data_IF_825637642367
#
_entry.id   IF_825637642367
#
_cell.length_a   1.000
_cell.length_b   1.000
_cell.length_c   1.000
_cell.angle_alpha   90.00
_cell.angle_beta   90.00
_cell.angle_gamma   90.00
#
_symmetry.space_group_name_H-M   'P 1'
#
loop_
_entity.id
_entity.type
_entity.pdbx_description
1 polymer ?
#
# COMPACT_ATOMS: atom_id res chain seq x y z
N UNK A 1 -6.48 -12.86 11.14
CA UNK A 1 -7.77 -12.65 10.32
C UNK A 1 -8.66 -11.38 9.99
N UNK A 2 -9.21 -11.08 8.65
CA UNK A 2 -10.36 -10.33 8.43
C UNK A 2 -11.70 -11.12 8.90
N UNK A 3 -12.78 -10.13 9.39
CA UNK A 3 -14.12 -10.58 9.69
C UNK A 3 -14.79 -11.48 8.31
N UNK A 4 -14.35 -10.97 7.43
CA UNK A 4 -15.06 -11.40 5.95
C UNK A 4 -14.30 -12.99 6.31
N UNK A 5 -13.23 -13.32 6.52
CA UNK A 5 -12.76 -15.19 6.60
C UNK A 5 -13.83 -15.68 7.39
N UNK A 6 -14.32 -15.05 8.56
CA UNK A 6 -15.33 -15.65 9.00
C UNK A 6 -16.86 -15.88 9.10
N UNK A 7 -17.68 -14.59 8.43
CA UNK A 7 -18.79 -14.63 7.54
C UNK A 7 -18.76 -15.36 6.43
N UNK A 8 -17.49 -15.70 5.65
CA UNK A 8 -18.02 -16.43 4.42
C UNK A 8 -17.46 -17.91 4.55
N UNK A 9 -16.26 -18.34 5.83
CA UNK A 9 -15.76 -19.19 6.00
C UNK A 9 -16.41 -20.55 6.89
N UNK A 10 -17.32 -20.00 7.70
CA UNK A 10 -18.37 -20.47 9.13
C UNK A 10 -19.45 -21.38 8.40
N UNK A 11 -20.16 -20.83 7.37
CA UNK A 11 -21.18 -21.15 6.95
C UNK A 11 -21.10 -22.24 5.62
N UNK A 12 -20.04 -22.18 5.00
CA UNK A 12 -19.36 -23.80 4.49
C UNK A 12 -18.95 -24.49 5.39
N UNK A 13 -17.87 -24.14 6.61
CA UNK A 13 -17.77 -25.26 7.23
C UNK A 13 -18.94 -25.76 8.08
N UNK A 14 -19.78 -25.40 8.43
CA UNK A 14 -21.07 -26.10 8.60
C UNK A 14 -21.75 -26.91 7.86
N UNK A 15 -21.85 -26.12 6.58
CA UNK A 15 -22.43 -27.37 5.29
C UNK A 15 -21.21 -28.59 4.88
N UNK A 16 -20.24 -28.25 4.93
CA UNK A 16 -19.46 -29.77 5.21
C UNK A 16 -19.49 -30.29 6.09
N UNK A 17 -19.89 -29.94 7.71
CA UNK A 17 -20.13 -31.30 8.54
C UNK A 17 -21.32 -31.44 8.34
N UNK A 18 -22.80 -31.11 7.99
CA UNK A 18 -24.39 -31.47 7.58
C UNK A 18 -24.01 -32.86 6.97
N UNK A 19 -22.99 -32.19 5.59
CA UNK A 19 -22.76 -33.21 4.49
C UNK A 19 -22.54 -34.19 4.90
N UNK A 20 -20.90 -34.26 5.78
CA UNK A 20 -20.61 -35.62 6.03
C UNK A 20 -21.51 -36.29 7.06
N UNK A 21 -22.48 -35.56 7.57
CA UNK A 21 -23.37 -36.36 8.81
C UNK A 21 -24.16 -36.96 7.88
N UNK A 22 -24.59 -36.58 6.67
CA UNK A 22 -25.74 -37.72 5.63
C UNK A 22 -25.01 -38.34 5.15
N UNK A 23 -23.51 -39.03 5.80
CA UNK A 23 -22.62 -39.90 4.70
C UNK A 23 -22.23 -39.29 3.69
N UNK A 24 -22.58 -37.98 2.91
CA UNK A 24 -22.18 -37.44 1.62
C UNK A 24 -20.98 -37.00 1.69
N UNK A 25 -19.96 -38.14 1.96
CA UNK A 25 -18.59 -37.69 2.67
C UNK A 25 -17.82 -36.91 1.38
N UNK A 26 -17.72 -37.35 0.14
CA UNK A 26 -17.39 -36.65 -1.23
C UNK A 26 -17.55 -35.08 -0.68
N UNK A 27 -19.11 -34.45 -1.15
CA UNK A 27 -19.65 -33.58 -0.95
C UNK A 27 -18.73 -32.56 -0.22
N UNK A 28 -19.28 -33.37 1.03
CA UNK A 28 -17.96 -32.66 2.63
C UNK A 28 -16.89 -32.69 2.27
N UNK A 29 -15.73 -33.12 1.61
CA UNK A 29 -14.65 -32.98 1.28
C UNK A 29 -14.58 -31.67 0.72
N UNK A 30 -15.28 -31.44 -0.14
CA UNK A 30 -14.98 -29.96 -1.44
C UNK A 30 -15.25 -29.13 -0.19
N UNK A 31 -16.38 -29.40 0.55
CA UNK A 31 -16.63 -28.00 1.37
C UNK A 31 -16.07 -27.69 2.40
N UNK A 32 -15.03 -28.58 2.83
CA UNK A 32 -14.33 -28.41 3.78
C UNK A 32 -12.74 -27.58 3.01
N UNK A 33 -12.43 -28.52 1.58
CA UNK A 33 -11.36 -27.64 0.93
C UNK A 33 -12.07 -26.02 0.86
N UNK A 34 -13.07 -25.98 0.76
CA UNK A 34 -13.43 -24.58 0.19
C UNK A 34 -13.24 -23.84 1.08
N UNK A 35 -14.18 -24.16 2.25
CA UNK A 35 -13.82 -23.13 3.98
C UNK A 35 -12.47 -22.69 4.23
N UNK A 36 -11.38 -24.12 3.79
CA UNK A 36 -9.96 -24.14 3.86
C UNK A 36 -9.55 -22.93 2.86
N UNK A 37 -9.69 -22.63 1.83
CA UNK A 37 -9.77 -22.10 0.99
C UNK A 37 -10.08 -20.36 1.59
N UNK A 38 -11.23 -20.26 1.85
CA UNK A 38 -12.00 -19.46 1.86
C UNK A 38 -10.84 -18.87 3.38
N UNK A 39 -10.54 -19.37 4.44
CA UNK A 39 -9.92 -18.97 5.73
C UNK A 39 -8.37 -18.18 5.33
N UNK A 40 -8.03 -19.27 4.37
CA UNK A 40 -6.81 -18.80 3.58
C UNK A 40 -6.69 -17.69 3.16
N UNK A 41 -7.65 -17.30 2.27
CA UNK A 41 -7.82 -16.59 1.14
C UNK A 41 -8.04 -15.34 2.15
N UNK A 42 -8.81 -15.07 3.14
CA UNK A 42 -9.09 -13.62 3.65
C UNK A 42 -8.04 -13.88 5.48
N UNK A 43 -7.31 -14.66 5.62
CA UNK A 43 -5.78 -13.99 5.96
C UNK A 43 -5.01 -13.00 6.15
N UNK A 44 -4.90 -12.75 7.67
CA UNK A 44 -4.42 -11.69 7.51
C UNK A 44 -2.82 -11.98 8.71
N UNK A 45 -2.01 -12.05 8.09
CA UNK A 45 -0.78 -12.12 9.50
C UNK A 45 -0.42 -11.11 9.91
N UNK A 46 0.31 -11.39 10.85
CA UNK A 46 0.92 -10.25 11.47
C UNK A 46 2.19 -9.72 10.75
N UNK A 47 3.07 -8.25 10.51
CA UNK A 47 3.72 -7.72 9.85
C UNK A 47 4.94 -7.50 10.67
N UNK A 48 6.22 -7.31 10.63
CA UNK A 48 7.32 -6.78 10.60
C UNK A 48 7.09 -5.04 10.09
N UNK A 49 7.14 -3.37 10.72
CA UNK A 49 7.13 -2.96 9.57
C UNK A 49 8.17 -2.11 9.72
N UNK A 50 9.34 -1.83 8.65
CA UNK A 50 10.44 -1.11 9.01
C UNK A 50 10.35 0.22 9.52
N UNK A 51 11.33 0.48 10.96
CA UNK A 51 11.20 1.15 11.69
C UNK A 51 12.15 2.49 10.92
N UNK A 52 12.56 2.29 9.74
CA UNK A 52 12.82 3.40 8.81
C UNK A 52 11.92 4.99 8.89
N UNK A 53 11.96 6.02 9.03
CA UNK A 53 10.87 7.06 9.09
C UNK A 53 10.48 7.53 7.22
N UNK A 54 11.42 7.38 6.56
CA UNK A 54 11.52 7.46 5.18
C UNK A 54 11.30 6.44 4.38
N UNK A 55 10.98 5.42 4.86
CA UNK A 55 10.21 3.96 3.92
C UNK A 55 9.47 4.36 3.55
N UNK A 56 8.70 3.98 2.15
CA UNK A 56 7.06 3.57 1.97
C UNK A 56 7.19 2.32 1.73
N UNK A 57 6.37 1.67 2.54
CA UNK A 57 6.03 0.02 2.49
C UNK A 57 5.46 -0.16 1.17
N UNK A 58 4.86 -1.44 1.19
CA UNK A 58 4.28 -2.19 -0.07
C UNK A 58 3.07 -1.99 0.67
N UNK A 59 1.88 -1.58 -0.31
CA UNK A 59 0.76 -1.48 0.26
C UNK A 59 0.07 -3.10 -0.15
N UNK A 60 0.63 -3.88 -0.51
CA UNK A 60 -0.15 -4.99 -0.90
C UNK A 60 0.91 -6.34 -0.49
N UNK A 61 0.29 -7.74 -0.46
CA UNK A 61 1.07 -8.77 -1.07
C UNK A 61 1.19 -8.83 -2.39
N UNK A 62 1.92 -8.95 -3.17
CA UNK A 62 2.42 -9.26 -4.73
C UNK A 62 3.57 -9.19 -5.61
N UNK A 63 3.33 -9.16 -6.60
CA UNK A 63 4.22 -9.00 -7.34
C UNK A 63 4.35 -7.22 -8.24
N UNK A 64 5.69 -6.64 -8.64
CA UNK A 64 5.56 -5.38 -9.14
C UNK A 64 5.79 -5.80 -10.34
N UNK A 65 4.60 -5.13 -10.88
CA UNK A 65 4.52 -4.98 -12.47
C UNK A 65 4.47 -4.06 -13.22
N UNK A 66 4.88 -3.62 -12.53
CA UNK A 66 4.50 -1.49 -13.36
C UNK A 66 5.39 -0.57 -12.61
N UNK A 67 6.75 -0.24 -13.00
CA UNK A 67 7.31 1.05 -12.62
C UNK A 67 7.57 2.19 -13.57
N UNK A 68 6.62 3.42 -13.83
CA UNK A 68 6.76 3.70 -14.95
C UNK A 68 6.76 5.48 -14.35
N UNK A 69 7.40 6.67 -15.05
CA UNK A 69 6.87 7.84 -15.47
C UNK A 69 5.29 7.95 -15.09
N UNK A 70 4.64 8.52 -15.06
CA UNK A 70 3.24 8.83 -14.94
C UNK A 70 2.82 10.41 -13.82
N UNK A 71 2.25 11.07 -14.61
CA UNK A 71 1.76 12.66 -13.77
C UNK A 71 0.32 12.06 -13.03
N UNK A 72 0.02 12.57 -12.00
CA UNK A 72 -0.77 12.95 -11.17
C UNK A 72 -1.62 14.03 -10.92
N UNK A 73 -2.55 14.44 -11.09
CA UNK A 73 -3.26 15.69 -10.29
C UNK A 73 -2.17 17.03 -11.13
N UNK A 74 -1.79 16.69 -12.35
CA UNK A 74 -0.62 17.99 -12.59
C UNK A 74 1.19 18.30 -12.05
N UNK A 75 0.86 17.14 -11.54
CA UNK A 75 2.48 16.95 -10.82
C UNK A 75 2.94 15.62 -11.25
N UNK A 76 4.54 15.61 -11.81
CA UNK A 76 5.25 14.78 -12.29
C UNK A 76 5.91 13.90 -10.92
N UNK A 77 5.43 12.47 -11.15
CA UNK A 77 5.81 11.45 -10.18
C UNK A 77 6.26 9.95 -11.08
N UNK A 78 6.39 9.07 -10.23
CA UNK A 78 6.05 7.44 -10.69
C UNK A 78 5.42 6.45 -10.08
N UNK A 79 4.35 5.61 -10.83
CA UNK A 79 3.46 4.84 -10.31
C UNK A 79 4.20 3.30 -10.51
N UNK A 80 3.90 2.89 -9.34
CA UNK A 80 4.20 2.00 -8.96
C UNK A 80 2.99 0.74 -9.03
N UNK A 81 2.94 -0.48 -9.65
CA UNK A 81 1.65 -1.39 -9.45
C UNK A 81 2.05 -2.54 -9.11
N UNK A 82 1.41 -3.32 -7.97
CA UNK A 82 1.38 -4.08 -7.56
C UNK A 82 0.41 -5.14 -7.75
N UNK A 83 0.73 -6.24 -8.56
CA UNK A 83 -0.60 -7.64 -8.47
C UNK A 83 -0.85 -8.57 -7.71
N UNK A 84 -1.86 -8.95 -7.15
CA UNK A 84 -2.10 -9.31 -6.22
C UNK A 84 -2.77 -10.76 -6.69
N UNK A 85 -2.24 -11.62 -6.94
CA UNK A 85 -3.00 -12.98 -6.85
C UNK A 85 -3.29 -13.63 -6.03
N UNK A 86 -4.10 -14.55 -6.73
CA UNK A 86 -5.51 -15.51 -5.45
C UNK A 86 -4.81 -15.91 -4.18
N UNK A 87 -3.16 -16.13 -4.31
CA UNK A 87 -2.81 -16.64 -3.56
C UNK A 87 -2.07 -16.06 -2.35
N UNK A 88 -2.06 -14.92 -2.62
CA UNK A 88 -1.56 -13.37 -1.90
C UNK A 88 -2.54 -12.87 -1.04
N UNK A 89 -2.21 -12.21 0.55
CA UNK A 89 -2.86 -11.56 1.20
C UNK A 89 -3.41 -10.25 0.73
N UNK A 90 -4.75 -10.28 0.54
CA UNK A 90 -5.33 -9.17 0.04
C UNK A 90 -5.70 -7.84 0.90
N UNK A 91 -5.52 -8.16 2.02
CA UNK A 91 -5.50 -7.00 3.03
C UNK A 91 -4.57 -5.60 2.16
N UNK A 92 -4.96 -4.41 2.42
CA UNK A 92 -4.16 -3.48 2.05
C UNK A 92 -3.95 -2.60 3.45
N UNK A 93 -2.65 -1.72 3.11
CA UNK A 93 -2.19 -0.88 4.34
C UNK A 93 -1.52 -0.05 4.00
N UNK A 94 -1.65 0.92 4.62
CA UNK A 94 -1.13 2.45 4.45
C UNK A 94 0.78 2.32 4.34
N UNK A 95 1.23 2.61 3.32
CA UNK A 95 2.45 2.63 2.27
C UNK A 95 3.41 3.95 3.32
N UNK A 96 3.06 4.96 4.24
CA UNK A 96 3.59 5.50 5.20
C UNK A 96 2.88 6.26 6.15
N UNK A 97 2.80 6.76 7.29
CA UNK A 97 1.97 7.23 8.35
C UNK A 97 1.63 9.05 7.43
N UNK A 98 0.54 9.14 7.90
CA UNK A 98 0.17 10.30 7.30
C UNK A 98 -1.48 10.72 7.46
N UNK A 99 -2.32 11.82 7.57
CA UNK A 99 -3.31 11.85 7.21
C UNK A 99 -4.10 11.82 5.84
N UNK A 100 -4.99 11.33 5.66
CA UNK A 100 -5.72 10.80 4.74
C UNK A 100 -6.30 11.70 4.19
N UNK A 101 -5.77 13.10 2.92
CA UNK A 101 -5.86 14.08 1.94
C UNK A 101 -7.17 13.69 1.39
N UNK A 102 -7.46 12.94 0.42
CA UNK A 102 -8.76 11.99 -0.21
C UNK A 102 -9.21 10.82 0.09
N UNK A 103 -10.15 10.72 -0.51
CA UNK A 103 -10.67 9.45 0.00
C UNK A 103 -11.61 9.61 -1.41
N UNK A 104 -12.04 9.03 -2.95
CA UNK A 104 -12.52 9.00 -3.45
C UNK A 104 -12.86 7.25 -4.45
N UNK A 105 -13.87 7.04 -3.92
CA UNK A 105 -14.81 5.67 -4.47
C UNK A 105 -15.34 5.84 -5.86
N UNK A 106 -15.02 5.02 -6.92
CA UNK A 106 -15.53 4.80 -8.06
C UNK A 106 -15.95 3.54 -8.34
N UNK A 107 -17.60 3.11 -8.04
CA UNK A 107 -17.93 2.00 -9.16
C UNK A 107 -17.67 2.18 -10.42
N UNK A 108 -17.00 0.93 -10.63
CA UNK A 108 -16.83 0.62 -12.21
C UNK A 108 -16.84 -0.89 -13.38
N UNK A 109 -15.97 -1.39 -13.88
CA UNK A 109 -16.54 -2.17 -14.46
C UNK A 109 -15.44 -3.50 -14.02
N UNK A 110 -15.17 -4.83 -14.14
CA UNK A 110 -14.14 -5.61 -13.72
C UNK A 110 -13.56 -6.21 -14.94
N UNK A 111 -12.06 -5.18 -15.29
CA UNK A 111 -11.65 -5.80 -16.38
C UNK A 111 -10.31 -6.75 -15.93
N UNK A 112 -10.08 -7.44 -16.40
CA UNK A 112 -8.61 -7.90 -15.78
C UNK A 112 -7.31 -6.97 -15.60
N UNK A 113 -6.93 -7.47 -13.72
CA UNK A 113 -6.35 -6.49 -13.44
C UNK A 113 -4.96 -5.75 -13.79
N UNK A 114 -4.78 -6.66 -14.47
CA UNK A 114 -3.18 -6.19 -15.45
C UNK A 114 -3.41 -5.50 -16.78
N UNK A 115 -4.44 -5.32 -17.62
CA UNK A 115 -4.67 -4.26 -18.53
C UNK A 115 -4.81 -2.82 -17.57
N UNK A 116 -3.85 -1.84 -18.61
CA UNK A 116 -3.90 -0.75 -18.46
C UNK A 116 -5.40 -0.10 -17.92
N UNK A 117 -6.30 -0.44 -18.64
CA UNK A 117 -7.44 0.56 -18.88
C UNK A 117 -8.40 -0.13 -17.65
N UNK A 118 -7.88 -1.25 -16.65
CA UNK A 118 -8.58 -0.80 -15.61
C UNK A 118 -8.35 -0.26 -14.52
N UNK A 119 -7.07 0.92 -14.58
CA UNK A 119 -6.97 1.58 -13.76
C UNK A 119 -8.37 3.06 -13.73
N UNK A 120 -9.12 3.08 -15.07
CA UNK A 120 -9.47 3.71 -15.59
C UNK A 120 -11.13 3.70 -15.20
N UNK A 121 -11.48 2.21 -15.75
CA UNK A 121 -12.73 1.37 -15.94
C UNK A 121 -13.27 0.76 -14.12
N UNK A 122 -12.31 0.47 -13.86
CA UNK A 122 -12.62 -0.53 -12.82
C UNK A 122 -13.38 -0.18 -11.45
N UNK A 123 -13.79 -0.53 -10.84
CA UNK A 123 -14.06 -0.35 -9.54
C UNK A 123 -13.01 -0.15 -8.97
N UNK A 124 -12.80 1.37 -8.40
CA UNK A 124 -11.63 1.63 -7.16
C UNK A 124 -11.55 1.98 -6.20
N UNK A 125 -10.29 2.43 -5.51
CA UNK A 125 -10.80 3.54 -4.27
C UNK A 125 -9.08 4.41 -4.22
N UNK A 126 -9.28 5.48 -4.66
CA UNK A 126 -8.11 6.32 -4.66
C UNK A 126 -7.92 6.91 -3.25
N UNK A 127 -6.87 6.70 -2.59
CA UNK A 127 -6.70 7.27 -1.30
C UNK A 127 -5.91 8.22 -1.24
N UNK A 128 -5.69 9.50 -0.92
CA UNK A 128 -4.63 10.54 -0.77
C UNK A 128 -3.83 10.45 0.44
N UNK A 129 -2.79 10.69 0.77
CA UNK A 129 -2.11 10.79 1.98
C UNK A 129 -1.36 11.26 2.17
N UNK A 130 -1.39 12.76 2.86
CA UNK A 130 -0.64 13.90 3.18
C UNK A 130 0.32 13.56 4.35
N UNK A 131 1.59 13.42 4.33
CA UNK A 131 2.47 13.11 4.76
C UNK A 131 3.34 13.92 5.45
N UNK A 132 4.36 14.06 6.49
CA UNK A 132 5.46 15.01 6.26
C UNK A 132 6.67 15.22 5.46
N UNK A 133 6.81 14.52 4.70
CA UNK A 133 7.78 14.48 3.83
C UNK A 133 6.87 14.49 2.26
N UNK A 134 5.84 14.52 1.97
CA UNK A 134 5.25 14.45 0.67
C UNK A 134 3.36 13.73 0.56
N UNK A 135 2.88 14.66 -0.26
CA UNK A 135 1.81 14.08 -0.85
C UNK A 135 2.25 12.61 -1.52
N UNK A 136 1.21 11.23 -1.21
CA UNK A 136 1.21 9.99 -2.12
C UNK A 136 -0.46 9.67 -2.17
N UNK A 137 -0.12 8.99 -3.27
CA UNK A 137 -2.06 8.31 -3.70
C UNK A 137 -1.61 6.87 -3.80
N UNK A 138 -2.68 6.04 -3.18
CA UNK A 138 -2.93 4.46 -3.44
C UNK A 138 -3.98 4.63 -4.04
N UNK A 139 -3.98 3.37 -4.91
CA UNK A 139 -5.27 3.80 -5.37
C UNK A 139 -5.26 1.86 -5.62
N UNK A 140 -6.70 1.46 -5.23
CA UNK A 140 -7.43 0.25 -4.73
C UNK A 140 -8.10 -0.01 -6.31
N UNK A 141 -7.80 -1.39 -6.81
CA UNK A 141 -8.10 -1.51 -8.45
C UNK A 141 -8.60 -3.00 -8.24
N UNK A 142 -10.36 -3.06 -8.39
CA UNK A 142 -10.74 -4.22 -8.52
C UNK A 142 -10.10 -4.86 -9.48
N UNK A 143 -10.52 -6.13 -9.80
CA UNK A 143 -10.15 -7.20 -11.16
C UNK A 143 -10.91 -7.68 -11.67
N UNK A 144 -10.97 -8.47 -12.36
CA UNK A 144 -12.33 -9.17 -12.93
C UNK A 144 -13.07 -10.48 -12.10
N UNK A 145 -11.98 -10.64 -11.21
CA UNK A 145 -12.80 -11.64 -10.04
C UNK A 145 -13.04 -11.22 -8.94
N UNK A 146 -12.32 -9.70 -8.95
CA UNK A 146 -12.75 -8.55 -7.99
C UNK A 146 -14.01 -8.20 -7.86
N UNK A 147 -14.67 -8.64 -7.13
CA UNK A 147 -16.33 -7.55 -7.10
C UNK A 147 -16.30 -6.45 -5.98
N UNK A 148 -15.19 -6.17 -4.97
CA UNK A 148 -15.40 -5.41 -4.13
C UNK A 148 -13.87 -4.46 -3.56
N UNK A 149 -13.94 -3.30 -3.98
CA UNK A 149 -13.06 -3.02 -2.75
C UNK A 149 -13.80 -2.28 -1.42
N UNK A 150 -12.85 -3.20 -0.45
CA UNK A 150 -13.45 -2.34 1.16
C UNK A 150 -12.22 -1.49 1.41
N UNK A 151 -13.04 -0.20 1.71
CA UNK A 151 -12.19 0.89 2.68
C UNK A 151 -12.50 0.75 4.37
N UNK A 152 -12.04 0.62 5.20
CA UNK A 152 -12.20 1.06 6.17
C UNK A 152 -11.73 2.58 7.03
N UNK A 153 -11.20 3.53 6.54
CA UNK A 153 -10.59 4.63 6.45
C UNK A 153 -12.03 5.41 6.15
N UNK A 154 -11.76 6.82 6.90
CA UNK A 154 -12.18 7.94 6.33
C UNK A 154 -11.40 9.56 6.22
N UNK A 155 -12.03 10.56 5.16
CA UNK A 155 -11.26 11.50 5.04
C UNK A 155 -11.01 12.33 6.16
N UNK A 156 -9.72 12.85 6.43
CA UNK A 156 -9.23 13.61 7.14
C UNK A 156 -8.65 12.24 8.77
N UNK A 157 -8.66 11.29 9.01
CA UNK A 157 -7.99 10.09 9.53
C UNK A 157 -6.79 10.22 9.24
N UNK A 158 -5.67 10.16 10.51
CA UNK A 158 -4.76 9.33 10.51
C UNK A 158 -4.59 7.99 10.37
N UNK A 159 -3.54 7.87 9.83
CA UNK A 159 -3.03 6.04 9.70
C UNK A 159 -1.18 6.20 10.22
N UNK A 160 -1.17 5.29 10.25
CA UNK A 160 0.49 5.02 11.19
C UNK A 160 0.81 4.22 9.82
N UNK A 161 2.33 3.82 9.12
CA UNK A 161 2.88 3.13 8.16
C UNK A 161 2.50 1.84 8.49
N UNK A 162 2.49 0.77 7.34
CA UNK A 162 1.91 -0.62 7.20
C UNK A 162 0.66 -1.10 8.36
N UNK A 163 -0.40 0.74 8.74
CA UNK A 163 -1.58 -0.27 9.25
C UNK A 163 -2.71 -0.43 8.45
N UNK A 164 -3.57 -1.26 8.66
CA UNK A 164 -4.63 -1.68 7.56
C UNK A 164 -5.82 -1.07 7.03
N UNK A 165 -6.00 -0.38 5.70
CA UNK A 165 -6.78 0.74 5.31
C UNK A 165 -7.41 -0.22 4.96
N UNK A 166 -7.79 -1.00 4.18
CA UNK A 166 -8.70 -2.29 3.31
C UNK A 166 -8.25 -3.84 2.89
N UNK A 167 -9.30 -3.89 2.13
CA UNK A 167 -9.11 -5.21 1.41
C UNK A 167 -9.83 -5.16 0.30
N UNK A 168 -8.93 -5.62 -1.23
CA UNK A 168 -9.71 -5.97 -2.31
C UNK A 168 -9.77 -7.86 -2.18
N UNK A 169 -11.03 -7.67 -2.38
CA UNK A 169 -11.34 -9.13 -2.76
C UNK A 169 -11.24 -10.08 -4.35
N UNK A 170 -10.67 -10.98 -4.14
CA UNK A 170 -10.16 -11.65 -5.33
C UNK A 170 -9.29 -10.94 -6.60
N UNK A 171 -8.09 -11.04 -6.81
CA UNK A 171 -7.43 -10.74 -7.80
C UNK A 171 -7.17 -9.67 -8.11
N UNK A 172 -6.22 -8.61 -7.29
CA UNK A 172 -6.60 -7.55 -7.88
C UNK A 172 -4.95 -6.94 -8.13
N UNK A 173 -5.58 -5.45 -7.89
CA UNK A 173 -3.90 -4.15 -8.34
C UNK A 173 -4.23 -3.33 -7.16
N UNK A 174 -3.03 -2.88 -6.94
CA UNK A 174 -2.62 -1.61 -6.20
C UNK A 174 -1.72 -0.76 -6.75
N UNK A 175 -2.44 0.22 -7.30
CA UNK A 175 -1.28 1.28 -7.86
C UNK A 175 -0.39 2.58 -6.54
N UNK A 176 0.71 2.38 -6.47
CA UNK A 176 0.99 3.31 -5.72
C UNK A 176 1.60 4.93 -6.84
N UNK A 177 1.66 6.17 -6.56
CA UNK A 177 2.12 7.34 -6.92
C UNK A 177 2.78 7.78 -6.38
N UNK A 178 4.25 8.57 -6.45
CA UNK A 178 4.59 8.98 -5.76
C UNK A 178 5.64 10.07 -6.23
N UNK A 179 5.85 11.49 -6.07
CA UNK A 179 6.53 12.29 -6.77
C UNK A 179 8.30 12.16 -6.89
N UNK A 180 7.93 12.79 -7.83
CA UNK A 180 9.70 12.40 -8.69
C UNK A 180 11.01 12.53 -7.70
N UNK A 181 10.91 12.97 -6.60
CA UNK A 181 11.89 13.21 -5.52
C UNK A 181 11.92 11.66 -4.86
N UNK A 182 11.13 10.86 -4.94
CA UNK A 182 11.21 9.37 -4.12
C UNK A 182 12.50 8.24 -4.79
N UNK A 183 12.99 8.25 -3.97
CA UNK A 183 13.62 6.82 -4.50
C UNK A 183 13.18 5.59 -4.68
N UNK A 184 12.82 5.19 -5.69
CA UNK A 184 12.43 3.96 -6.58
C UNK A 184 13.26 2.73 -5.55
N UNK A 185 12.85 1.91 -4.89
CA UNK A 185 13.96 0.75 -4.53
C UNK A 185 13.30 -0.66 -5.06
N UNK A 186 12.67 -0.64 -5.78
CA UNK A 186 12.00 -2.01 -6.02
C UNK A 186 12.41 -1.64 -8.07
N UNK A 187 11.82 -3.44 -8.51
CA UNK A 187 12.06 -3.56 -9.76
C UNK A 187 10.64 -4.25 -10.55
N UNK A 188 10.39 -4.16 -11.57
CA UNK A 188 9.46 -4.76 -12.14
C UNK A 188 9.92 -6.55 -11.89
N UNK A 189 9.08 -7.16 -11.55
CA UNK A 189 9.24 -8.45 -11.12
C UNK A 189 9.35 -8.75 -10.04
N UNK A 190 9.66 -8.04 -9.40
CA UNK A 190 9.91 -8.61 -7.80
C UNK A 190 8.70 -8.76 -7.33
N UNK A 191 8.94 -9.68 -5.66
CA UNK A 191 7.70 -10.03 -5.22
C UNK A 191 7.57 -9.18 -3.74
N UNK A 192 6.75 -8.35 -3.34
CA UNK A 192 6.75 -7.97 -2.26
C UNK A 192 5.73 -8.11 -0.89
N UNK A 193 6.07 -7.76 0.07
CA UNK A 193 5.23 -8.00 1.19
C UNK A 193 4.25 -6.93 1.86
N UNK A 194 3.13 -6.70 2.16
CA UNK A 194 1.84 -5.39 2.69
C UNK A 194 2.65 -5.42 4.06
N UNK A 195 3.17 -3.99 4.31
CA UNK A 195 3.31 -3.67 5.28
C UNK A 195 4.98 -3.77 5.48
N UNK A 196 5.78 -4.87 5.18
CA UNK A 196 6.99 -5.42 5.14
C UNK A 196 7.81 -4.63 4.44
N UNK A 197 8.11 -5.07 2.56
CA UNK A 197 8.68 -4.70 1.96
C UNK A 197 8.68 -3.14 1.67
N UNK A 198 10.20 -2.56 1.64
CA UNK A 198 10.19 -1.34 1.27
C UNK A 198 10.25 -1.44 -0.07
N UNK A 199 9.49 -0.09 -1.14
CA UNK A 199 9.43 0.05 -2.43
C UNK A 199 9.93 1.46 -2.38
N UNK A 200 10.00 2.11 -1.92
CA UNK A 200 10.79 3.18 -2.11
C UNK A 200 10.94 4.15 -0.89
N UNK A 201 11.76 5.23 -0.56
CA UNK A 201 12.31 6.23 0.15
C UNK A 201 11.94 7.70 -0.49
N UNK A 202 11.54 8.64 0.87
CA UNK A 202 10.83 9.77 0.89
C UNK A 202 12.92 10.43 0.69
N UNK A 203 13.05 11.47 -0.16
CA UNK A 203 14.02 11.91 0.11
C UNK A 203 14.40 12.42 1.47
N UNK A 204 16.15 12.42 1.58
CA UNK A 204 16.53 12.87 2.60
C UNK A 204 16.29 14.31 3.52
N UNK A 205 15.81 15.10 4.11
CA UNK A 205 15.46 16.20 4.47
C UNK A 205 16.76 16.98 4.41
N UNK A 206 16.41 18.17 3.53
CA UNK A 206 17.61 19.16 2.88
C UNK A 206 18.56 19.71 4.49
N UNK A 207 19.83 19.48 4.46
CA UNK A 207 20.56 19.79 5.79
C UNK A 207 20.87 21.30 4.87
N UNK A 208 19.93 22.08 6.24
CA UNK A 208 20.10 23.41 5.98
C UNK A 208 21.41 23.89 6.21
N UNK A 209 22.41 24.21 4.84
CA UNK A 209 23.50 25.17 4.94
C UNK A 209 24.06 25.96 5.50
N UNK A 210 23.34 26.55 6.15
CA UNK A 210 23.20 27.80 7.60
C UNK A 210 23.99 27.28 8.70
N UNK A 211 24.42 26.72 9.45
CA UNK A 211 24.85 26.53 10.52
C UNK A 211 26.07 26.09 10.57
N UNK A 212 27.17 25.80 9.26
CA UNK A 212 28.31 25.90 9.05
C UNK A 212 29.23 27.37 8.78
N UNK A 213 28.13 27.87 8.51
CA UNK A 213 28.85 29.48 7.81
C UNK A 213 28.42 30.62 9.12
N UNK A 214 28.06 30.28 10.15
CA UNK A 214 28.35 31.17 10.91
C UNK A 214 29.23 31.01 11.99
N UNK A 215 29.84 29.75 11.81
CA UNK A 215 30.89 29.47 12.83
C UNK A 215 32.40 29.99 12.06
N UNK A 216 32.35 30.30 10.89
CA UNK A 216 33.24 30.65 10.49
C UNK A 216 33.97 31.80 10.47
N UNK A 217 32.78 32.81 10.63
CA UNK A 217 32.77 34.22 10.29
C UNK A 217 32.92 35.13 11.75
N UNK A 218 33.08 34.28 13.07
CA UNK A 218 33.47 34.52 14.32
C UNK A 218 34.64 33.97 14.40
N UNK A 219 35.81 33.70 14.11
CA UNK A 219 37.11 33.53 14.11
C UNK A 219 38.05 33.96 13.52
N UNK A 220 37.52 35.31 13.10
CA UNK A 220 38.97 36.66 12.54
C UNK A 220 38.87 37.57 13.97
N UNK A 221 40.44 37.53 14.65
CA UNK A 221 40.86 38.57 15.28
C UNK A 221 40.73 39.42 14.70
N UNK A 222 40.64 40.86 14.97
CA UNK A 222 40.49 41.98 14.42
C UNK A 222 41.90 42.77 15.20
N UNK A 223 42.75 42.77 14.22
CA UNK A 223 44.17 43.96 14.20
C UNK A 223 44.04 44.72 14.04
N UNK A 224 44.26 44.99 15.70
CA UNK A 224 44.69 46.66 16.43
C UNK A 224 45.24 47.08 15.44
N UNK A 225 44.72 48.81 14.87
CA UNK A 225 45.21 49.75 14.20
C UNK A 225 46.17 49.98 15.43
N UNK A 226 47.76 50.03 15.17
CA UNK A 226 48.67 50.44 15.91
C UNK A 226 49.30 51.88 15.28
N UNK A 227 49.73 52.63 15.77
CA UNK A 227 50.10 54.21 15.72
C UNK A 227 51.01 54.69 15.41
N UNK A 228 51.34 55.80 14.46
CA UNK A 228 52.87 56.47 13.89
C UNK A 228 53.71 56.57 15.43
N UNK A 229 55.01 56.29 14.90
CA UNK A 229 56.25 57.41 14.83
C UNK A 229 56.90 57.18 13.84
#
# INVERSE_FOLDING_TARGET
MVREGYYFGIPVLVLAAVAMGFGWTSVGVVLLALAAFIFYFFRDPERRIPADSRAIVSPADGRVVVVKDEEHDGRPGKRLSIFLAIWNVHVNRASAAGTISRLDYRQGKFLAAMRERASLENEQNVIGLSTDAGEMVLKQIAGWIARRVVCWKKLGESVARGERIGLIRFGSRVDVWLPREAEILVTVGESVRGGSSVLARWPAPRRNASAEDMDSRQAQPVKSAGRRR
#
